data_IF_528155591484
#
_entry.id   IF_528155591484
#
_cell.length_a   1.000
_cell.length_b   1.000
_cell.length_c   1.000
_cell.angle_alpha   90.00
_cell.angle_beta   90.00
_cell.angle_gamma   90.00
#
_symmetry.space_group_name_H-M   'P 1'
#
loop_
_entity.id
_entity.type
_entity.pdbx_description
1 polymer ?
#
# COMPACT_ATOMS: atom_id res chain seq x y z
N UNK A 1 4.45 -1.38 4.97
CA UNK A 1 5.11 0.04 4.06
C UNK A 1 4.99 1.14 5.38
N UNK A 2 5.69 2.22 5.08
CA UNK A 2 5.35 3.34 6.36
C UNK A 2 5.83 4.61 5.70
N UNK A 3 5.03 5.55 6.21
CA UNK A 3 5.09 7.15 5.59
C UNK A 3 6.97 7.14 5.97
N UNK A 4 7.72 8.28 4.65
CA UNK A 4 8.93 8.57 5.44
C UNK A 4 8.93 9.98 5.60
N UNK A 5 7.85 10.58 5.49
CA UNK A 5 7.42 12.16 5.56
C UNK A 5 6.73 12.14 6.81
N UNK A 6 6.65 13.74 7.27
CA UNK A 6 5.68 13.71 8.57
C UNK A 6 4.27 13.65 8.35
N UNK A 7 3.49 13.11 9.30
CA UNK A 7 2.04 13.34 8.92
C UNK A 7 1.44 14.55 8.84
N UNK A 8 2.16 15.92 9.38
CA UNK A 8 1.67 17.05 8.63
C UNK A 8 1.99 17.27 7.33
N UNK A 9 2.59 16.78 6.83
CA UNK A 9 2.92 16.69 4.87
C UNK A 9 1.65 16.28 5.06
N UNK A 10 1.02 16.01 5.10
CA UNK A 10 -0.36 15.55 4.50
C UNK A 10 -1.69 16.44 4.54
N UNK A 11 -2.31 16.63 3.52
CA UNK A 11 -3.24 17.87 3.36
C UNK A 11 -4.00 17.63 2.96
N UNK A 12 -5.33 17.52 3.65
CA UNK A 12 -6.59 16.95 2.90
C UNK A 12 -7.51 18.55 2.67
N UNK A 13 -7.16 19.39 2.90
CA UNK A 13 -7.58 21.10 2.49
C UNK A 13 -7.19 21.62 1.75
N UNK A 14 -6.44 21.20 0.91
CA UNK A 14 -6.16 21.33 -0.32
C UNK A 14 -6.75 21.79 -1.46
N UNK A 15 -7.99 21.59 -1.74
CA UNK A 15 -9.24 22.26 -2.73
C UNK A 15 -10.23 22.88 -2.05
N UNK A 16 -11.01 23.76 -2.63
CA UNK A 16 -12.22 24.17 -1.83
C UNK A 16 -13.44 23.22 -2.23
N UNK A 17 -13.10 21.63 -2.05
CA UNK A 17 -14.01 21.02 -2.39
C UNK A 17 -13.16 19.86 -1.65
N UNK A 18 -12.82 18.97 -1.11
CA UNK A 18 -12.44 18.30 -0.13
C UNK A 18 -13.01 16.83 -0.69
N UNK A 19 -12.04 15.67 -1.42
CA UNK A 19 -12.32 14.59 -1.10
C UNK A 19 -12.32 13.94 -0.11
N UNK A 20 -11.64 14.09 0.97
CA UNK A 20 -11.15 13.34 2.13
C UNK A 20 -11.23 14.15 3.37
N UNK A 21 -12.14 13.75 4.64
CA UNK A 21 -12.01 14.56 6.02
C UNK A 21 -10.54 14.12 7.04
N UNK A 22 -10.12 12.45 6.34
CA UNK A 22 -9.29 12.13 7.91
C UNK A 22 -8.69 11.08 6.96
N UNK A 23 -7.39 10.37 7.52
CA UNK A 23 -6.64 9.49 6.90
C UNK A 23 -6.01 8.19 7.90
N UNK A 24 -5.98 7.55 7.48
CA UNK A 24 -5.39 6.18 8.37
C UNK A 24 -4.77 5.48 7.67
N UNK A 25 -3.49 5.15 8.24
CA UNK A 25 -2.71 3.40 8.00
C UNK A 25 -3.62 2.67 8.36
N UNK A 26 -4.16 1.68 7.14
CA UNK A 26 -4.26 0.15 7.56
C UNK A 26 -3.62 -0.66 6.85
N UNK A 27 -4.61 -2.44 7.07
CA UNK A 27 -3.43 -3.46 6.49
C UNK A 27 -4.14 -3.83 5.54
N UNK A 28 -3.42 -4.19 4.16
CA UNK A 28 -2.68 -3.93 2.96
C UNK A 28 -4.60 -4.37 2.30
N UNK A 29 -5.07 -5.33 2.87
CA UNK A 29 -6.26 -6.04 2.45
C UNK A 29 -7.68 -5.39 2.74
N UNK A 30 -7.11 -4.86 4.22
CA UNK A 30 -8.47 -3.61 4.69
C UNK A 30 -9.65 -2.81 3.74
N UNK A 31 -8.70 -2.69 2.79
CA UNK A 31 -9.62 -1.91 1.82
C UNK A 31 -10.80 -2.78 1.43
N UNK A 32 -10.98 -3.76 1.02
CA UNK A 32 -12.19 -4.69 0.16
C UNK A 32 -12.99 -4.40 1.24
N UNK A 33 -12.68 -4.68 2.84
CA UNK A 33 -14.01 -5.32 3.36
C UNK A 33 -14.41 -4.15 3.68
N UNK A 34 -13.94 -2.77 3.48
CA UNK A 34 -14.27 -1.42 3.74
C UNK A 34 -14.97 -0.51 2.80
N UNK A 35 -14.76 -1.12 1.46
CA UNK A 35 -15.49 -0.18 0.61
C UNK A 35 -16.60 -0.58 0.03
N UNK A 36 -17.19 0.47 -0.47
CA UNK A 36 -18.86 0.47 -0.76
C UNK A 36 -18.83 -0.82 -1.53
N UNK A 37 -19.96 -1.34 -1.62
CA UNK A 37 -20.21 -3.00 -2.02
C UNK A 37 -19.53 -3.29 -3.84
N UNK A 38 -19.94 -2.20 -4.68
CA UNK A 38 -20.03 -2.03 -5.99
C UNK A 38 -18.20 -2.13 -6.17
N UNK A 39 -17.26 -1.23 -5.75
CA UNK A 39 -16.51 -0.85 -5.90
C UNK A 39 -15.17 -2.41 -5.10
N UNK A 40 -15.92 -3.08 -4.65
CA UNK A 40 -15.04 -4.29 -4.12
C UNK A 40 -14.11 -5.51 -4.56
N UNK A 41 -14.92 -5.48 -5.89
CA UNK A 41 -14.06 -6.27 -7.25
C UNK A 41 -13.32 -5.70 -7.78
N UNK A 42 -12.90 -4.08 -8.09
CA UNK A 42 -12.25 -3.63 -8.45
C UNK A 42 -11.16 -3.20 -7.77
N UNK A 43 -11.35 -2.84 -6.10
CA UNK A 43 -10.55 -3.10 -5.28
C UNK A 43 -9.42 -4.35 -4.94
N UNK A 44 -10.13 -5.79 -5.47
CA UNK A 44 -9.73 -6.33 -5.60
C UNK A 44 -8.20 -6.50 -6.27
N UNK A 45 -8.84 -6.41 -7.19
CA UNK A 45 -8.07 -6.54 -8.71
C UNK A 45 -6.99 -5.36 -8.45
N UNK A 46 -7.27 -4.19 -8.16
CA UNK A 46 -5.72 -3.83 -8.05
C UNK A 46 -4.88 -3.90 -6.98
N UNK A 47 -5.19 -4.43 -5.97
CA UNK A 47 -4.66 -4.82 -4.56
C UNK A 47 -3.59 -5.98 -5.34
N UNK A 48 -4.11 -7.45 -5.57
CA UNK A 48 -3.53 -8.26 -6.32
C UNK A 48 -2.84 -8.17 -7.24
N UNK A 49 -2.76 -6.84 -8.24
CA UNK A 49 -2.09 -6.27 -9.56
C UNK A 49 -0.78 -5.81 -9.22
N UNK A 50 -1.07 -4.70 -8.06
CA UNK A 50 -0.12 -3.91 -7.19
C UNK A 50 0.68 -5.28 -6.02
N UNK A 51 0.11 -6.19 -5.53
CA UNK A 51 1.07 -6.94 -4.30
C UNK A 51 2.49 -7.63 -5.27
N UNK A 52 2.39 -8.38 -6.26
CA UNK A 52 3.32 -8.74 -6.97
C UNK A 52 4.41 -7.93 -7.32
N UNK A 53 4.36 -6.36 -7.16
CA UNK A 53 5.14 -5.31 -7.11
C UNK A 53 5.90 -5.23 -6.09
N UNK A 54 5.33 -4.96 -5.01
CA UNK A 54 5.50 -4.96 -3.97
C UNK A 54 6.59 -5.80 -2.91
N UNK A 55 6.24 -7.06 -3.25
CA UNK A 55 7.45 -9.05 -3.24
C UNK A 55 8.92 -8.02 -3.06
N UNK A 56 9.98 -7.81 -2.16
CA UNK A 56 11.22 -7.35 -2.64
C UNK A 56 11.48 -9.04 -3.46
N UNK A 57 12.07 -7.99 -4.23
CA UNK A 57 13.18 -9.17 -5.35
C UNK A 57 13.80 -10.17 -4.57
N UNK A 58 13.52 -11.03 -4.39
CA UNK A 58 14.61 -12.33 -3.50
C UNK A 58 15.69 -12.67 -4.12
N UNK A 59 16.65 -11.65 -3.77
CA UNK A 59 18.03 -11.55 -4.18
C UNK A 59 18.43 -12.46 -4.09
N UNK A 60 19.00 -13.39 -5.12
CA UNK A 60 18.96 -14.77 -4.83
C UNK A 60 20.55 -15.31 -3.31
N UNK A 61 20.12 -16.02 -2.06
CA UNK A 61 21.51 -15.86 -1.24
C UNK A 61 23.25 -16.21 -2.29
N UNK A 62 23.24 -14.80 -2.07
CA UNK A 62 24.74 -15.58 -2.47
C UNK A 62 25.16 -17.25 -2.08
N UNK A 63 25.13 -17.68 -2.85
CA UNK A 63 25.80 -19.15 -2.07
C UNK A 63 27.54 -18.85 -1.77
N UNK A 64 27.36 -18.79 -0.57
CA UNK A 64 28.83 -18.72 -0.16
C UNK A 64 29.30 -20.14 -0.13
N UNK A 65 30.44 -20.02 -0.84
CA UNK A 65 31.01 -21.30 -1.44
C UNK A 65 32.44 -21.23 -1.12
N UNK A 66 32.44 -22.16 -0.07
CA UNK A 66 34.26 -22.37 0.29
C UNK A 66 34.73 -21.79 0.97
N UNK A 67 35.22 -22.33 2.27
CA UNK A 67 35.91 -21.72 2.71
C UNK A 67 37.01 -23.04 3.79
N UNK A 68 37.55 -23.90 3.29
CA UNK A 68 38.29 -25.15 4.33
C UNK A 68 39.31 -24.76 5.18
#
# INVERSE_FOLDING_TARGET
MRLTAAESDIRLDADDTPEFDHWRWVTYWYPISAVVDFKQGVYRQALTQLAGRLSPQRRPARRRRGGR
#
